data_IF_871216869022
#
_entry.id   IF_871216869022
#
_cell.length_a   1.000
_cell.length_b   1.000
_cell.length_c   1.000
_cell.angle_alpha   90.00
_cell.angle_beta   90.00
_cell.angle_gamma   90.00
#
_symmetry.space_group_name_H-M   'P 1'
#
loop_
_entity.id
_entity.type
_entity.pdbx_description
1 polymer ?
#
# COMPACT_ATOMS: atom_id res chain seq x y z
N UNK A 1 1.74 -9.84 23.41
CA UNK A 1 2.10 -11.34 23.04
C UNK A 1 2.08 -10.89 21.73
N UNK A 2 3.14 -11.63 20.79
CA UNK A 2 3.17 -11.73 19.39
C UNK A 2 2.36 -12.15 18.77
N UNK A 3 1.34 -12.10 17.59
CA UNK A 3 0.26 -12.73 16.59
C UNK A 3 1.15 -13.18 15.80
N UNK A 4 2.20 -12.53 15.23
CA UNK A 4 3.09 -13.00 13.76
C UNK A 4 4.29 -12.88 14.24
N UNK A 5 5.70 -14.19 13.82
CA UNK A 5 7.10 -13.64 14.01
C UNK A 5 7.34 -14.63 12.54
N UNK A 6 8.48 -13.45 12.39
CA UNK A 6 8.88 -13.86 10.93
C UNK A 6 10.52 -13.97 11.06
N UNK A 7 11.16 -14.91 11.27
CA UNK A 7 12.86 -15.18 10.89
C UNK A 7 13.19 -15.85 10.00
N UNK A 8 14.28 -14.88 9.83
CA UNK A 8 15.34 -15.20 8.44
C UNK A 8 14.99 -15.47 6.99
N UNK A 9 14.07 -14.57 6.71
CA UNK A 9 13.22 -14.83 5.88
C UNK A 9 13.84 -14.23 4.51
N UNK A 10 13.87 -15.14 3.44
CA UNK A 10 14.69 -14.38 2.26
C UNK A 10 13.82 -15.06 0.99
N UNK A 11 14.17 -13.77 0.03
CA UNK A 11 13.88 -14.32 -1.59
C UNK A 11 14.71 -13.70 -2.41
N UNK A 12 14.52 -14.30 -3.68
CA UNK A 12 15.48 -13.77 -4.72
C UNK A 12 14.34 -14.52 -6.43
N UNK A 13 14.66 -13.77 -7.20
CA UNK A 13 14.28 -14.00 -8.57
C UNK A 13 15.36 -14.47 -9.46
N UNK A 14 15.52 -15.59 -9.82
CA UNK A 14 17.05 -16.44 -10.58
C UNK A 14 18.28 -15.22 -9.36
N UNK A 15 18.52 -14.33 -10.93
CA UNK A 15 19.74 -14.34 -9.91
C UNK A 15 19.86 -12.83 -8.96
N UNK A 16 18.41 -12.37 -9.12
CA UNK A 16 18.55 -11.23 -8.41
C UNK A 16 17.98 -11.38 -6.97
N UNK A 17 18.87 -10.61 -6.10
CA UNK A 17 18.45 -11.01 -4.50
C UNK A 17 17.26 -9.76 -4.22
N UNK A 18 15.73 -10.20 -4.11
CA UNK A 18 15.16 -9.03 -3.94
C UNK A 18 15.48 -8.56 -1.88
N UNK A 19 15.26 -9.76 -1.20
CA UNK A 19 15.94 -9.26 0.21
C UNK A 19 16.15 -10.81 0.80
N UNK A 20 16.97 -10.78 2.22
CA UNK A 20 17.75 -11.64 2.71
C UNK A 20 17.29 -11.26 4.41
N UNK A 21 17.61 -12.28 5.43
CA UNK A 21 17.30 -12.02 6.63
C UNK A 21 16.61 -11.51 7.25
N UNK A 22 15.02 -11.03 6.82
CA UNK A 22 14.08 -10.79 7.67
C UNK A 22 13.61 -10.88 7.99
N UNK A 23 14.11 -10.64 9.66
CA UNK A 23 13.46 -10.95 11.28
C UNK A 23 12.49 -9.86 11.61
N UNK A 24 11.12 -9.98 12.12
CA UNK A 24 10.39 -9.15 12.95
C UNK A 24 9.34 -10.21 13.87
N UNK A 25 8.54 -9.28 14.46
CA UNK A 25 7.54 -9.71 14.94
C UNK A 25 6.50 -8.65 15.52
N UNK A 26 5.11 -9.31 15.14
CA UNK A 26 3.96 -8.22 15.47
C UNK A 26 3.11 -8.35 16.68
N UNK A 27 3.16 -8.10 17.70
CA UNK A 27 2.50 -8.13 18.87
C UNK A 27 0.60 -7.51 18.36
N UNK A 28 -0.01 -8.46 19.33
CA UNK A 28 -1.52 -8.07 19.61
C UNK A 28 -2.08 -6.51 19.01
N UNK A 29 -2.56 -5.97 18.23
CA UNK A 29 -3.42 -4.50 18.29
C UNK A 29 -2.18 -3.53 17.98
N UNK A 30 -1.05 -4.15 17.28
CA UNK A 30 -0.15 -3.59 16.58
C UNK A 30 -0.17 -2.57 14.98
N UNK A 31 -0.27 -1.39 14.83
CA UNK A 31 -0.57 -1.07 13.68
C UNK A 31 1.05 -0.84 13.23
N UNK A 32 1.63 -1.30 12.52
CA UNK A 32 2.52 -1.69 11.35
C UNK A 32 2.74 -1.22 9.92
N UNK A 33 3.28 0.00 9.86
CA UNK A 33 3.27 0.11 8.06
C UNK A 33 4.83 -0.15 7.41
N UNK A 34 4.60 -0.62 6.26
CA UNK A 34 5.75 -1.65 5.74
C UNK A 34 5.84 -0.39 4.30
N UNK A 35 6.91 0.09 4.76
CA UNK A 35 7.26 1.12 3.48
C UNK A 35 9.06 0.27 2.79
N UNK A 36 9.19 1.05 1.89
CA UNK A 36 10.21 1.05 0.45
C UNK A 36 9.95 1.56 -0.48
N UNK A 37 10.94 1.02 -1.36
CA UNK A 37 11.17 1.37 -2.71
C UNK A 37 9.83 0.98 -3.68
N UNK A 38 9.36 1.27 -4.92
CA UNK A 38 8.60 0.63 -5.48
C UNK A 38 9.65 -0.80 -6.31
N UNK A 39 8.87 -1.56 -6.21
CA UNK A 39 10.11 -3.01 -7.08
C UNK A 39 10.80 -3.77 -5.83
N UNK A 40 10.81 -3.16 -4.43
CA UNK A 40 11.67 -3.53 -3.33
C UNK A 40 11.01 -4.75 -2.45
N UNK A 41 9.99 -4.96 -3.70
CA UNK A 41 9.74 -6.21 -2.34
C UNK A 41 8.63 -6.17 -1.41
N UNK A 42 7.99 -5.09 -1.59
CA UNK A 42 6.87 -5.55 -0.22
C UNK A 42 5.80 -6.43 -0.61
N UNK A 43 4.94 -6.06 -1.62
CA UNK A 43 4.39 -7.18 -2.28
C UNK A 43 4.26 -8.89 -2.20
N UNK A 44 5.65 -8.58 -2.50
CA UNK A 44 6.55 -9.97 -2.46
C UNK A 44 6.57 -10.49 -0.98
N UNK A 45 6.74 -10.14 -0.09
CA UNK A 45 6.86 -10.23 1.32
C UNK A 45 5.22 -10.05 2.06
N UNK A 46 4.35 -9.28 1.78
CA UNK A 46 3.14 -9.97 1.58
C UNK A 46 2.44 -11.29 1.42
N UNK A 47 2.68 -11.55 0.30
CA UNK A 47 2.48 -12.84 -0.62
C UNK A 47 2.96 -13.92 0.02
N UNK A 48 4.40 -14.04 0.15
CA UNK A 48 4.68 -14.97 1.64
C UNK A 48 4.60 -15.13 2.64
N UNK A 49 3.84 -13.93 3.79
CA UNK A 49 3.26 -14.15 4.58
C UNK A 49 2.13 -14.68 4.69
N UNK A 50 0.93 -14.32 3.23
CA UNK A 50 -0.17 -15.14 2.92
C UNK A 50 0.03 -16.23 2.66
N UNK A 51 0.99 -16.89 2.51
CA UNK A 51 1.25 -18.40 1.82
C UNK A 51 1.11 -18.72 0.24
N UNK A 52 0.71 -17.84 -0.05
CA UNK A 52 0.80 -17.39 -1.84
C UNK A 52 2.45 -17.55 -2.26
N UNK A 53 3.14 -17.23 -1.83
CA UNK A 53 4.53 -17.58 -2.04
C UNK A 53 5.28 -18.32 -1.49
N UNK A 54 6.39 -18.95 -1.87
CA UNK A 54 6.94 -19.80 -1.52
C UNK A 54 8.65 -18.83 -0.78
N UNK A 55 9.28 -18.53 0.15
CA UNK A 55 10.63 -18.55 0.39
C UNK A 55 11.95 -18.93 -0.48
N UNK A 56 12.56 -18.40 -0.10
CA UNK A 56 13.67 -19.51 -0.18
C UNK A 56 14.00 -20.16 0.86
N UNK A 57 14.55 -21.34 0.07
CA UNK A 57 15.42 -22.27 1.69
C UNK A 57 16.77 -21.67 1.19
N UNK A 58 17.57 -21.26 1.77
CA UNK A 58 19.12 -21.13 1.41
C UNK A 58 19.66 -22.53 2.93
N UNK A 59 20.40 -23.38 2.18
CA UNK A 59 20.10 -24.59 2.88
C UNK A 59 21.31 -24.88 4.19
N UNK A 60 21.13 -23.55 4.93
CA UNK A 60 22.08 -23.77 6.45
C UNK A 60 20.99 -22.56 7.18
N UNK A 61 20.08 -21.55 6.87
CA UNK A 61 18.69 -21.50 7.83
C UNK A 61 17.60 -21.10 6.92
N UNK A 62 16.61 -21.60 7.76
CA UNK A 62 15.28 -22.24 7.51
C UNK A 62 14.50 -20.94 7.54
N UNK A 63 13.94 -20.21 6.76
CA UNK A 63 12.83 -19.45 6.90
C UNK A 63 11.73 -19.65 8.11
N UNK A 64 11.25 -19.21 9.24
CA UNK A 64 10.01 -19.18 9.73
C UNK A 64 9.58 -18.60 9.51
N UNK A 65 7.75 -18.86 9.25
CA UNK A 65 6.68 -18.17 9.56
C UNK A 65 5.69 -18.33 10.35
N UNK A 66 5.36 -18.14 11.62
CA UNK A 66 4.33 -18.39 12.72
C UNK A 66 3.45 -17.32 13.09
N UNK A 67 2.29 -17.43 12.31
CA UNK A 67 1.04 -17.08 13.28
C UNK A 67 0.58 -17.75 14.46
N UNK A 68 0.25 -16.78 15.43
CA UNK A 68 0.13 -17.69 16.27
C UNK A 68 -1.32 -18.29 16.36
N UNK A 69 -1.71 -19.42 17.42
CA UNK A 69 -2.55 -21.09 16.82
C UNK A 69 -3.84 -20.33 16.77
N UNK A 70 -5.09 -20.57 16.23
CA UNK A 70 -6.06 -20.30 16.66
C UNK A 70 -6.50 -18.73 15.93
N UNK A 71 -5.13 -18.34 15.44
CA UNK A 71 -5.27 -16.48 14.90
C UNK A 71 -6.11 -16.59 13.32
N UNK A 72 -6.75 -15.84 12.87
CA UNK A 72 -7.00 -15.32 11.41
C UNK A 72 -6.25 -14.41 10.61
N UNK A 73 -6.15 -14.74 9.79
CA UNK A 73 -5.72 -13.37 8.76
C UNK A 73 -6.76 -13.28 7.86
N UNK A 74 -6.21 -11.83 7.87
CA UNK A 74 -7.51 -10.78 6.58
C UNK A 74 -6.03 -10.19 6.08
N UNK A 75 -6.56 -10.16 4.31
CA UNK A 75 -5.93 -9.55 3.16
C UNK A 75 -6.55 -8.69 2.52
N UNK A 76 -6.79 -7.36 2.41
CA UNK A 76 -7.13 -6.69 0.79
C UNK A 76 -6.29 -6.71 0.06
N UNK A 77 -6.41 -7.33 -1.00
CA UNK A 77 -5.66 -7.22 -2.85
C UNK A 77 -5.77 -5.83 -3.18
N UNK A 78 -4.83 -4.99 -3.47
CA UNK A 78 -4.92 -3.87 -4.75
C UNK A 78 -6.22 -4.33 -5.20
N UNK A 79 -6.46 -5.63 -5.55
CA UNK A 79 -7.16 -5.97 -6.79
C UNK A 79 -8.01 -6.98 -6.29
N UNK A 80 -9.19 -6.50 -5.37
CA UNK A 80 -9.84 -7.88 -5.25
C UNK A 80 -10.36 -8.78 -5.87
N UNK A 81 -10.67 -9.78 -5.51
CA UNK A 81 -11.62 -10.82 -6.49
C UNK A 81 -12.77 -10.62 -6.66
N UNK A 82 -13.41 -9.54 -7.21
CA UNK A 82 -15.38 -10.01 -7.10
C UNK A 82 -15.65 -10.68 -8.10
N UNK A 83 -16.82 -11.54 -7.78
CA UNK A 83 -17.69 -11.51 -8.67
C UNK A 83 -18.83 -11.09 -9.43
N UNK A 84 -18.23 -10.29 -10.46
CA UNK A 84 -19.38 -9.60 -11.36
C UNK A 84 -20.61 -9.44 -11.25
N UNK A 85 -20.68 -11.21 -11.56
CA UNK A 85 -22.73 -11.94 -11.68
C UNK A 85 -23.24 -11.25 -10.33
N UNK A 86 -22.38 -11.31 -9.43
CA UNK A 86 -23.63 -11.15 -8.12
C UNK A 86 -23.63 -9.81 -7.51
N UNK A 87 -24.61 -10.12 -6.90
CA UNK A 87 -24.88 -8.75 -5.92
C UNK A 87 -24.20 -8.15 -5.05
N UNK A 88 -24.34 -6.88 -4.51
CA UNK A 88 -23.72 -6.38 -3.46
C UNK A 88 -24.30 -7.23 -1.94
N UNK A 89 -25.26 -7.56 -2.05
CA UNK A 89 -25.81 -8.26 -0.92
C UNK A 89 -25.44 -9.50 -1.03
N UNK A 90 -25.26 -10.37 -2.07
CA UNK A 90 -24.81 -11.73 -2.13
C UNK A 90 -23.40 -11.92 -1.85
N UNK A 91 -22.40 -10.94 -2.21
CA UNK A 91 -21.14 -10.54 -1.91
C UNK A 91 -20.88 -11.02 -0.24
N UNK A 92 -21.38 -9.69 0.15
CA UNK A 92 -21.70 -9.59 1.40
C UNK A 92 -21.88 -10.94 2.59
N UNK A 93 -22.97 -11.10 2.01
CA UNK A 93 -23.23 -12.96 2.69
C UNK A 93 -22.68 -13.73 2.29
N UNK A 94 -21.77 -13.97 1.66
CA UNK A 94 -20.48 -14.61 1.09
C UNK A 94 -19.91 -14.36 2.05
N UNK A 95 -19.10 -13.39 2.47
CA UNK A 95 -17.97 -12.91 3.80
C UNK A 95 -18.57 -13.38 5.09
N UNK A 96 -20.04 -13.37 5.05
CA UNK A 96 -20.47 -14.02 6.65
C UNK A 96 -20.89 -14.87 6.66
N UNK A 97 -20.49 -16.41 5.43
CA UNK A 97 -21.08 -17.38 5.72
C UNK A 97 -20.49 -18.12 7.03
N UNK A 98 -18.96 -18.30 6.87
CA UNK A 98 -18.41 -18.63 8.24
C UNK A 98 -19.29 -18.79 9.69
N UNK A 99 -19.79 -17.03 10.14
CA UNK A 99 -20.66 -16.66 10.76
C UNK A 99 -22.10 -17.26 11.17
N UNK A 100 -22.80 -17.61 9.80
CA UNK A 100 -23.52 -18.01 9.54
C UNK A 100 -23.56 -19.38 9.76
N UNK A 101 -22.28 -20.39 9.52
CA UNK A 101 -21.93 -21.66 10.04
C UNK A 101 -22.00 -22.04 11.69
N UNK A 102 -21.64 -20.61 12.49
CA UNK A 102 -21.14 -21.01 13.27
C UNK A 102 -22.77 -20.75 14.25
N UNK A 103 -23.55 -19.77 13.60
CA UNK A 103 -24.83 -19.65 14.70
C UNK A 103 -25.64 -20.84 13.75
N UNK A 104 -25.79 -21.53 12.69
CA UNK A 104 -26.41 -22.88 12.77
C UNK A 104 -25.34 -24.02 13.71
N UNK A 105 -24.47 -23.88 13.59
CA UNK A 105 -23.79 -25.08 14.85
C UNK A 105 -24.38 -25.10 15.78
N UNK A 106 -24.59 -23.80 16.36
CA UNK A 106 -25.33 -23.41 18.17
C UNK A 106 -26.79 -23.75 17.94
N UNK A 107 -28.07 -23.64 16.68
CA UNK A 107 -29.17 -23.96 16.56
C UNK A 107 -28.90 -25.45 16.93
N UNK A 108 -28.20 -25.98 16.04
CA UNK A 108 -28.34 -27.58 15.80
C UNK A 108 -28.18 -28.19 16.65
N UNK A 109 -26.87 -27.84 17.63
CA UNK A 109 -26.34 -28.40 18.94
C UNK A 109 -27.75 -28.10 20.02
N UNK A 110 -28.59 -27.30 20.12
CA UNK A 110 -29.23 -26.83 20.69
C UNK A 110 -30.61 -28.16 20.48
N UNK A 111 -31.13 -28.00 19.41
CA UNK A 111 -31.74 -29.50 19.41
C UNK A 111 -31.60 -30.51 19.49
N UNK A 112 -30.52 -31.04 19.25
CA UNK A 112 -29.55 -32.32 19.56
C UNK A 112 -29.77 -32.40 21.02
N UNK A 113 -29.66 -31.43 21.87
CA UNK A 113 -29.45 -31.59 23.62
C UNK A 113 -30.71 -31.66 23.68
N UNK A 114 -32.18 -30.95 23.40
CA UNK A 114 -33.67 -31.36 23.49
C UNK A 114 -33.28 -33.05 23.02
N UNK A 115 -32.86 -33.49 21.71
CA UNK A 115 -33.08 -34.99 21.16
C UNK A 115 -32.36 -36.06 22.57
N UNK A 116 -31.85 -35.82 23.00
CA UNK A 116 -30.72 -36.67 23.99
C UNK A 116 -31.14 -37.16 24.63
N UNK A 117 -32.43 -36.69 25.52
CA UNK A 117 -33.29 -37.29 26.60
C UNK A 117 -32.50 -37.61 27.80
N UNK A 118 -32.62 -39.00 28.08
CA UNK A 118 -31.87 -39.59 29.17
C UNK A 118 -30.50 -39.95 29.36
N UNK A 119 -30.07 -39.85 27.65
CA UNK A 119 -28.93 -39.98 27.63
C UNK A 119 -27.81 -39.39 27.48
N UNK A 120 -26.59 -39.54 28.78
CA UNK A 120 -25.79 -39.09 29.17
C UNK A 120 -24.58 -38.93 28.66
N UNK A 121 -24.26 -40.04 27.47
CA UNK A 121 -23.50 -39.81 26.47
C UNK A 121 -23.29 -38.74 25.01
N UNK A 122 -25.11 -38.72 24.62
CA UNK A 122 -25.12 -37.80 23.80
C UNK A 122 -25.50 -36.53 24.41
N UNK A 123 -26.21 -36.46 25.04
CA UNK A 123 -26.43 -35.06 25.93
C UNK A 123 -24.68 -34.32 26.30
N UNK A 124 -23.59 -35.15 26.87
CA UNK A 124 -22.19 -34.64 27.16
C UNK A 124 -21.75 -34.08 25.67
N UNK A 125 -21.81 -35.38 24.50
CA UNK A 125 -21.23 -35.05 23.19
C UNK A 125 -22.36 -33.52 22.87
N UNK A 126 -23.71 -33.67 22.49
CA UNK A 126 -24.02 -31.90 22.31
C UNK A 126 -23.68 -30.74 23.00
N UNK A 127 -23.62 -30.83 24.60
CA UNK A 127 -22.82 -29.76 25.17
C UNK A 127 -21.39 -29.54 25.04
N UNK A 128 -20.81 -30.37 24.64
CA UNK A 128 -18.97 -30.26 24.09
C UNK A 128 -19.90 -29.69 22.48
N UNK A 129 -20.23 -30.21 21.76
CA UNK A 129 -20.34 -29.23 20.64
C UNK A 129 -20.80 -27.77 20.12
N UNK A 130 -21.81 -27.69 21.17
CA UNK A 130 -22.69 -26.15 22.02
C UNK A 130 -21.58 -25.11 22.32
N UNK A 131 -20.22 -25.65 22.72
CA UNK A 131 -19.79 -25.07 23.57
C UNK A 131 -18.47 -24.53 22.33
N UNK A 132 -18.08 -25.48 21.51
CA UNK A 132 -17.50 -24.98 20.60
C UNK A 132 -18.05 -24.34 19.74
N UNK A 133 -19.00 -24.29 19.37
CA UNK A 133 -20.13 -23.86 18.24
C UNK A 133 -20.21 -22.36 19.07
N UNK A 134 -20.25 -22.35 19.94
CA UNK A 134 -20.86 -20.85 21.01
C UNK A 134 -19.50 -19.75 20.61
N UNK A 135 -18.19 -20.75 21.21
CA UNK A 135 -17.08 -19.39 21.23
C UNK A 135 -16.64 -19.01 20.01
N UNK A 136 -16.68 -20.08 18.97
CA UNK A 136 -16.48 -19.73 17.11
C UNK A 136 -17.20 -18.78 16.82
N UNK A 137 -18.63 -18.46 17.12
CA UNK A 137 -19.55 -17.77 17.07
C UNK A 137 -19.32 -16.54 18.09
N UNK A 138 -18.73 -16.50 18.88
CA UNK A 138 -18.43 -15.29 19.93
C UNK A 138 -16.96 -14.56 19.20
N UNK A 139 -16.14 -15.40 18.74
CA UNK A 139 -15.18 -15.15 18.73
C UNK A 139 -14.92 -14.28 17.10
N UNK A 140 -16.13 -14.56 15.81
CA UNK A 140 -16.71 -13.64 15.01
C UNK A 140 -17.72 -12.60 15.06
N UNK A 141 -18.20 -12.48 16.64
CA UNK A 141 -18.79 -10.85 16.60
C UNK A 141 -19.96 -11.40 17.30
N UNK A 142 -20.50 -12.79 17.98
CA UNK A 142 -21.46 -12.48 18.45
C UNK A 142 -22.72 -12.31 17.65
N UNK A 143 -23.58 -11.62 18.31
CA UNK A 143 -25.24 -10.93 18.02
C UNK A 143 -25.31 -9.70 17.66
N UNK A 144 -23.59 -9.36 18.09
CA UNK A 144 -23.75 -7.71 17.88
C UNK A 144 -23.43 -7.30 16.34
N UNK A 145 -23.16 -8.45 15.44
CA UNK A 145 -22.33 -8.47 13.90
C UNK A 145 -23.31 -7.79 13.16
N UNK A 146 -25.09 -8.78 13.20
CA UNK A 146 -25.93 -7.84 12.43
C UNK A 146 -26.05 -6.86 12.91
N UNK A 147 -25.86 -5.42 13.45
CA UNK A 147 -26.10 -4.60 13.72
C UNK A 147 -24.85 -3.65 13.42
N UNK A 148 -23.52 -4.36 13.23
CA UNK A 148 -22.44 -3.95 12.60
C UNK A 148 -22.02 -3.84 11.31
N UNK A 149 -23.00 -4.73 10.77
CA UNK A 149 -23.06 -5.15 8.92
C UNK A 149 -23.35 -3.75 7.98
N UNK A 150 -25.00 -3.12 8.98
CA UNK A 150 -25.68 -2.51 8.27
C UNK A 150 -24.75 -0.40 8.43
N UNK A 151 -23.94 -0.97 9.60
CA UNK A 151 -22.93 0.54 10.50
C UNK A 151 -21.79 0.63 9.09
N UNK A 152 -21.20 -0.68 9.06
CA UNK A 152 -20.05 -1.07 8.27
C UNK A 152 -20.28 -0.62 6.86
N UNK A 153 -21.75 -0.67 6.27
CA UNK A 153 -21.92 -0.52 4.99
C UNK A 153 -22.38 0.90 4.55
N UNK A 154 -23.20 1.92 5.80
CA UNK A 154 -23.80 2.52 5.53
C UNK A 154 -22.43 3.46 5.76
N UNK A 155 -21.31 3.36 6.40
CA UNK A 155 -20.53 4.32 6.68
C UNK A 155 -19.17 3.98 5.27
N UNK A 156 -19.47 3.26 4.72
CA UNK A 156 -18.31 2.87 3.26
C UNK A 156 -18.91 3.57 2.25
N UNK A 157 -20.41 3.96 2.76
CA UNK A 157 -20.65 4.82 1.16
C UNK A 157 -22.32 3.89 0.96
N UNK A 158 -22.59 2.37 1.62
CA UNK A 158 -23.11 1.92 0.67
C UNK A 158 -24.79 2.48 1.16
N UNK A 159 -25.81 2.56 0.37
CA UNK A 159 -27.20 2.65 0.76
C UNK A 159 -27.94 1.43 0.49
N UNK A 160 -29.08 0.92 1.41
CA UNK A 160 -29.44 -0.10 1.16
C UNK A 160 -30.39 -0.66 0.09
N UNK A 161 -30.76 0.63 -0.57
CA UNK A 161 -30.96 0.68 -2.54
C UNK A 161 -30.15 -0.16 -3.48
N UNK A 162 -28.75 -0.08 -2.64
CA UNK A 162 -27.29 -0.19 -4.23
C UNK A 162 -26.80 -2.07 -3.79
N UNK A 163 -27.63 -2.64 -2.85
CA UNK A 163 -27.44 -3.67 -2.27
C UNK A 163 -28.31 -5.21 -2.97
N UNK A 164 -28.90 -4.37 -3.96
CA UNK A 164 -29.64 -5.29 -5.23
C UNK A 164 -28.44 -5.18 -6.61
N UNK A 165 -27.92 -4.27 -6.46
CA UNK A 165 -26.59 -3.77 -7.46
C UNK A 165 -26.07 -4.90 -7.84
N UNK A 166 -25.51 -5.09 -9.35
CA UNK A 166 -24.23 -6.15 -9.53
C UNK A 166 -23.37 -5.28 -9.17
N UNK A 167 -22.59 -6.12 -8.85
CA UNK A 167 -21.20 -6.15 -8.73
C UNK A 167 -19.81 -5.41 -9.89
N UNK A 168 -20.84 -6.07 -11.30
CA UNK A 168 -20.16 -5.81 -12.26
C UNK A 168 -20.61 -4.32 -12.60
N UNK A 169 -21.11 -3.79 -12.03
CA UNK A 169 -21.51 -2.59 -12.46
C UNK A 169 -21.44 -1.50 -11.34
N UNK A 170 -20.51 -1.87 -10.89
CA UNK A 170 -20.26 -1.02 -9.35
C UNK A 170 -18.67 -0.54 -10.27
N UNK A 171 -18.30 1.01 -10.37
CA UNK A 171 -17.19 1.42 -9.93
C UNK A 171 -16.30 0.78 -9.45
N UNK A 172 -14.30 0.43 -9.76
CA UNK A 172 -13.67 0.62 -9.02
C UNK A 172 -13.28 0.73 -7.22
N UNK A 173 -13.86 1.52 -7.57
CA UNK A 173 -13.88 2.58 -6.15
C UNK A 173 -15.08 1.82 -4.97
N UNK A 174 -15.85 1.62 -5.45
CA UNK A 174 -17.34 0.84 -4.75
C UNK A 174 -17.03 -0.55 -4.79
N UNK A 175 -16.22 -1.22 -5.81
CA UNK A 175 -15.35 -2.60 -5.22
C UNK A 175 -14.48 -2.70 -4.24
N UNK A 176 -13.44 -1.96 -4.16
CA UNK A 176 -12.68 -1.85 -3.46
C UNK A 176 -13.23 -1.06 -1.70
N UNK A 177 -14.51 -0.38 -2.03
CA UNK A 177 -15.07 -0.50 -0.52
C UNK A 177 -15.86 -1.32 -0.19
N UNK A 178 -16.53 -2.50 -1.08
CA UNK A 178 -16.89 -3.66 -0.82
C UNK A 178 -15.99 -4.67 -0.35
N UNK A 179 -14.77 -4.84 -0.89
CA UNK A 179 -13.76 -5.93 -0.15
C UNK A 179 -13.27 -5.53 0.66
N UNK A 180 -13.14 -4.28 1.28
CA UNK A 180 -12.75 -3.65 2.78
C UNK A 180 -14.25 -4.03 3.71
N UNK A 181 -15.16 -3.87 3.24
CA UNK A 181 -16.36 -4.10 3.74
C UNK A 181 -16.57 -5.78 4.41
N UNK A 182 -16.34 -6.50 3.15
CA UNK A 182 -16.26 -7.73 3.46
C UNK A 182 -15.23 -8.24 4.85
N UNK A 183 -13.90 -7.76 4.34
CA UNK A 183 -12.83 -7.63 5.46
C UNK A 183 -13.12 -7.71 6.36
N UNK A 184 -13.47 -6.64 6.82
CA UNK A 184 -13.96 -5.51 8.12
C UNK A 184 -14.78 -6.60 8.76
N UNK A 185 -15.95 -7.13 8.46
CA UNK A 185 -16.93 -8.22 8.54
C UNK A 185 -16.63 -9.37 8.94
N UNK A 186 -15.52 -10.35 8.69
CA UNK A 186 -14.66 -11.33 9.01
C UNK A 186 -14.02 -10.89 10.32
N UNK A 187 -13.41 -9.76 11.03
CA UNK A 187 -12.89 -9.27 11.84
C UNK A 187 -11.14 -10.68 12.07
N UNK A 188 -10.36 -9.95 11.18
CA UNK A 188 -9.16 -11.21 11.77
C UNK A 188 -8.80 -10.06 12.28
N UNK A 189 -7.91 -11.48 13.40
CA UNK A 189 -7.04 -11.43 14.51
C UNK A 189 -5.59 -10.51 13.89
N UNK A 190 -5.16 -10.30 12.17
CA UNK A 190 -4.32 -9.52 11.97
C UNK A 190 -4.60 -9.44 10.12
N UNK A 191 -4.81 -7.88 10.91
CA UNK A 191 -5.30 -7.56 8.97
C UNK A 191 -3.97 -7.00 7.84
N UNK A 192 -4.09 -7.24 6.39
CA UNK A 192 -3.02 -7.16 6.05
C UNK A 192 -3.89 -5.89 4.71
N UNK A 193 -2.76 -4.97 4.82
CA UNK A 193 -3.81 -4.48 3.77
C UNK A 193 -2.47 -3.61 3.00
N UNK A 194 -2.84 -4.05 1.48
CA UNK A 194 -2.15 -3.65 0.08
C UNK A 194 -2.71 -2.13 -0.30
N UNK A 195 -2.38 -0.89 -0.30
CA UNK A 195 -2.44 0.23 -1.29
C UNK A 195 -4.23 0.53 -0.33
N UNK A 196 -4.73 0.10 0.72
CA UNK A 196 -6.46 0.49 0.75
C UNK A 196 -6.75 1.64 0.47
N UNK A 197 -6.14 2.59 0.45
CA UNK A 197 -6.25 4.16 0.42
C UNK A 197 -6.60 4.37 -1.76
N UNK A 198 -6.36 3.97 -2.41
CA UNK A 198 -6.27 3.61 -3.72
C UNK A 198 -7.76 3.95 -3.85
N UNK A 199 -8.27 4.15 -4.97
CA UNK A 199 -9.50 4.08 -5.18
C UNK A 199 -10.72 4.80 -4.10
N UNK A 200 -10.18 4.76 -3.17
CA UNK A 200 -11.36 5.80 -2.32
C UNK A 200 -10.92 7.29 -2.08
N UNK A 201 -12.14 8.17 -1.69
CA UNK A 201 -12.39 9.25 -2.02
C UNK A 201 -11.86 9.83 -0.52
N UNK A 202 -12.37 10.88 -0.14
CA UNK A 202 -11.33 11.71 1.31
C UNK A 202 -12.57 11.47 2.47
N UNK A 203 -13.77 10.81 1.70
CA UNK A 203 -14.65 10.37 2.94
C UNK A 203 -14.50 8.91 3.56
N UNK A 204 -14.45 8.13 2.71
CA UNK A 204 -13.88 6.65 2.57
C UNK A 204 -12.64 6.24 3.44
N UNK A 205 -11.68 7.11 3.06
CA UNK A 205 -10.29 7.84 3.60
C UNK A 205 -10.12 7.72 5.37
N UNK A 206 -10.95 9.02 5.22
CA UNK A 206 -10.92 9.19 6.64
C UNK A 206 -11.48 8.34 7.67
N UNK A 207 -12.82 7.76 7.20
CA UNK A 207 -13.49 6.63 7.92
C UNK A 207 -12.47 5.39 8.10
N UNK A 208 -11.88 5.20 7.35
CA UNK A 208 -10.60 3.60 7.32
C UNK A 208 -10.12 4.36 8.17
N UNK A 209 -8.75 5.35 8.18
CA UNK A 209 -8.24 5.93 9.41
C UNK A 209 -9.08 5.66 11.12
N UNK A 210 -10.03 6.08 10.74
CA UNK A 210 -10.55 6.15 12.45
C UNK A 210 -10.96 4.57 12.19
N UNK A 211 -11.45 3.86 11.71
CA UNK A 211 -11.57 2.48 11.46
C UNK A 211 -10.16 2.11 11.76
N UNK A 212 -9.12 1.86 11.51
CA UNK A 212 -8.12 1.07 11.44
C UNK A 212 -7.39 1.70 13.35
N UNK A 213 -7.55 2.93 13.45
CA UNK A 213 -6.85 3.31 14.82
C UNK A 213 -7.69 2.69 15.80
N UNK A 214 -9.30 2.52 16.01
CA UNK A 214 -9.64 1.82 16.64
C UNK A 214 -9.87 -0.19 16.90
N UNK A 215 -9.21 -0.43 15.52
CA UNK A 215 -9.44 -1.83 15.43
C UNK A 215 -8.41 -2.58 15.95
N UNK A 216 -9.10 -3.53 17.34
CA UNK A 216 -8.50 -3.85 18.20
C UNK A 216 -7.50 -5.33 17.70
N UNK A 217 -7.39 -5.30 16.52
CA UNK A 217 -6.52 -6.43 15.70
C UNK A 217 -5.24 -5.74 15.48
N UNK A 218 -4.18 -6.62 15.42
CA UNK A 218 -2.57 -6.37 14.20
C UNK A 218 -3.09 -5.54 12.73
N UNK A 219 -2.42 -4.72 12.49
CA UNK A 219 -2.57 -4.63 11.37
C UNK A 219 -1.36 -4.44 10.41
N UNK A 220 -0.82 -4.47 9.47
CA UNK A 220 -0.11 -4.16 8.40
C UNK A 220 -0.62 -3.80 7.36
N UNK A 221 0.41 -2.44 7.04
CA UNK A 221 -0.56 -1.62 6.39
C UNK A 221 0.70 -1.17 5.58
N UNK A 222 0.57 -1.33 4.06
CA UNK A 222 1.75 -0.55 3.02
C UNK A 222 0.26 0.15 2.25
N UNK A 223 1.23 1.62 1.95
CA UNK A 223 0.52 2.90 1.57
C UNK A 223 1.90 3.99 0.88
N UNK A 224 1.44 4.61 0.00
CA UNK A 224 1.74 5.53 -0.38
C UNK A 224 1.91 7.16 0.28
N UNK A 225 0.49 6.71 0.41
CA UNK A 225 -0.35 8.22 1.74
C UNK A 225 0.81 8.29 2.51
N UNK A 226 1.47 9.48 2.91
CA UNK A 226 1.63 9.88 4.28
C UNK A 226 1.29 10.07 5.30
N UNK A 227 -0.10 10.61 4.88
CA UNK A 227 -0.76 11.63 5.75
C UNK A 227 -1.50 10.22 6.75
N UNK A 228 -2.11 9.33 6.04
CA UNK A 228 -2.59 8.11 6.35
C UNK A 228 -1.36 7.24 7.08
N UNK A 229 -0.25 7.19 6.84
CA UNK A 229 0.36 6.11 7.83
C UNK A 229 0.91 6.78 9.19
N UNK A 230 0.97 8.62 9.00
CA UNK A 230 1.02 9.19 10.02
C UNK A 230 -0.04 8.99 11.50
N UNK A 231 -0.92 8.93 10.28
CA UNK A 231 -3.00 8.87 11.77
C UNK A 231 -2.60 7.35 12.14
N UNK A 232 -2.64 6.52 11.13
CA UNK A 232 -2.44 5.17 11.84
C UNK A 232 -1.41 4.09 12.42
N UNK A 233 -0.34 4.74 12.00
CA UNK A 233 0.62 3.50 12.38
C UNK A 233 1.67 3.69 13.43
N UNK A 234 2.01 2.85 14.48
CA UNK A 234 3.17 3.20 15.45
C UNK A 234 4.30 2.60 15.59
N UNK A 235 4.65 1.70 14.11
CA UNK A 235 5.63 1.17 14.02
C UNK A 235 6.05 1.19 12.73
N UNK A 236 7.30 1.30 12.05
CA UNK A 236 7.50 1.39 10.39
C UNK A 236 8.49 0.41 10.41
N UNK A 237 8.21 -0.48 9.23
CA UNK A 237 9.23 -1.20 8.66
C UNK A 237 9.71 -0.83 7.62
N UNK A 238 11.03 -0.44 7.30
CA UNK A 238 11.80 -0.02 6.16
C UNK A 238 12.05 -0.56 5.25
N UNK A 239 11.48 -1.57 4.18
CA UNK A 239 12.51 -2.47 3.33
C UNK A 239 13.15 -1.69 2.37
N UNK A 240 14.50 -1.70 2.76
CA UNK A 240 15.61 -0.83 1.83
C UNK A 240 16.84 -1.31 1.54
N UNK A 241 17.44 -1.56 0.43
CA UNK A 241 18.59 -2.18 -0.59
C UNK A 241 18.26 -3.82 0.13
N UNK A 242 17.37 -4.46 0.31
CA UNK A 242 16.64 -6.17 0.44
C UNK A 242 17.02 -6.14 1.86
N UNK A 243 17.30 -5.09 2.62
CA UNK A 243 16.93 -5.42 4.38
C UNK A 243 16.03 -4.63 4.70
N UNK A 244 15.28 -4.91 5.85
CA UNK A 244 14.40 -4.59 7.02
C UNK A 244 14.46 -3.92 8.02
N UNK A 245 14.34 -2.49 8.35
CA UNK A 245 14.68 -1.92 9.29
C UNK A 245 13.64 -1.48 10.31
N UNK A 246 13.62 -1.31 11.57
CA UNK A 246 12.32 -0.66 12.22
C UNK A 246 12.74 0.00 12.66
N UNK A 247 11.74 0.93 12.66
CA UNK A 247 11.31 2.31 13.49
C UNK A 247 10.23 2.34 14.12
N UNK A 248 10.39 2.86 15.56
CA UNK A 248 8.82 3.03 16.50
C UNK A 248 8.72 4.44 16.67
N UNK A 249 7.51 4.49 16.42
CA UNK A 249 6.45 6.04 16.00
C UNK A 249 5.67 5.69 14.33
N UNK A 250 5.50 7.05 14.07
CA UNK A 250 4.58 7.37 12.71
C UNK A 250 5.47 7.51 11.31
N UNK A 251 4.82 7.84 10.61
CA UNK A 251 5.68 8.30 9.84
C UNK A 251 6.68 9.53 9.56
N UNK A 252 6.41 10.20 10.12
CA UNK A 252 7.13 11.51 10.44
C UNK A 252 8.20 11.04 11.41
N UNK A 253 8.00 11.16 12.87
CA UNK A 253 8.86 10.13 13.37
C UNK A 253 10.24 9.21 12.40
N UNK A 254 9.43 7.85 11.98
CA UNK A 254 10.38 7.48 11.42
C UNK A 254 11.39 8.22 10.47
N UNK A 255 10.59 9.29 9.53
CA UNK A 255 11.41 10.04 8.80
C UNK A 255 12.40 10.90 8.97
N UNK A 256 12.56 11.48 10.31
CA UNK A 256 13.75 11.74 10.99
C UNK A 256 14.65 11.24 11.62
N UNK A 257 14.33 9.80 12.04
CA UNK A 257 15.37 8.92 12.53
C UNK A 257 16.14 8.25 11.33
N UNK A 258 15.57 7.65 10.47
CA UNK A 258 16.11 7.40 8.93
C UNK A 258 17.13 8.60 8.88
N UNK A 259 16.94 10.02 8.60
CA UNK A 259 17.74 11.16 8.05
C UNK A 259 19.18 10.93 9.18
N UNK A 260 18.72 10.89 10.58
CA UNK A 260 19.34 11.16 11.81
C UNK A 260 20.53 9.90 11.17
N UNK A 261 20.03 8.76 11.52
CA UNK A 261 20.71 7.48 10.93
C UNK A 261 21.61 7.40 9.81
N UNK A 262 21.12 7.89 9.10
CA UNK A 262 22.08 8.30 7.53
C UNK A 262 22.80 9.76 7.74
N UNK A 263 22.76 10.44 8.65
CA UNK A 263 23.59 11.71 8.70
C UNK A 263 24.74 11.58 9.29
N UNK A 264 24.60 10.20 10.47
CA UNK A 264 25.65 9.57 11.36
C UNK A 264 26.46 9.06 10.59
N UNK A 265 25.85 8.15 9.97
CA UNK A 265 26.67 6.70 8.83
C UNK A 265 27.27 7.77 8.13
N UNK A 266 26.78 8.64 7.17
CA UNK A 266 27.97 9.03 5.88
C UNK A 266 28.85 9.92 6.97
N UNK A 267 28.85 10.75 8.32
CA UNK A 267 29.62 11.06 9.10
C UNK A 267 31.14 10.12 9.80
N UNK A 268 30.63 8.93 10.29
CA UNK A 268 31.48 7.88 10.51
C UNK A 268 32.23 7.41 8.81
N UNK A 269 31.72 7.02 8.07
CA UNK A 269 32.18 7.16 6.33
C UNK A 269 32.97 8.05 6.41
N UNK A 270 32.66 9.49 6.58
CA UNK A 270 33.85 10.49 5.99
C UNK A 270 34.93 10.66 7.14
N UNK A 271 34.90 10.45 8.50
CA UNK A 271 36.02 9.86 9.31
C UNK A 271 36.55 9.16 8.89
N UNK A 272 36.42 7.66 8.24
CA UNK A 272 36.90 6.62 7.88
C UNK A 272 37.88 6.84 6.93
N UNK A 273 37.60 7.46 5.78
CA UNK A 273 37.96 7.94 4.87
C UNK A 273 39.12 8.71 4.48
N UNK A 274 39.02 9.67 5.77
CA UNK A 274 40.36 10.56 6.08
C UNK A 274 41.10 9.85 6.72
N UNK A 275 40.75 8.56 7.54
CA UNK A 275 41.78 7.79 8.21
C UNK A 275 42.86 6.76 7.32
N UNK A 276 41.40 6.52 6.30
CA UNK A 276 42.24 5.32 5.09
C UNK A 276 43.41 6.60 4.29
N UNK A 277 42.85 7.56 4.13
CA UNK A 277 43.97 8.69 3.50
C UNK A 277 45.37 8.53 4.05
N UNK A 278 45.46 9.38 5.17
CA UNK A 278 46.09 9.24 6.12
C UNK A 278 47.41 8.02 5.90
N UNK A 279 46.93 6.46 6.18
CA UNK A 279 47.11 5.25 6.07
C UNK A 279 48.25 5.49 4.75
N UNK A 280 47.22 5.46 3.90
CA UNK A 280 47.69 5.57 2.58
C UNK A 280 48.90 6.66 2.11
N UNK A 281 48.98 7.68 2.53
CA UNK A 281 50.00 8.75 2.54
C UNK A 281 51.33 8.10 3.21
N UNK A 282 50.96 7.71 4.45
CA UNK A 282 52.31 6.80 5.34
C UNK A 282 52.57 5.92 4.55
N UNK A 283 52.02 4.91 4.37
CA UNK A 283 52.62 3.99 3.19
C UNK A 283 53.60 4.80 1.77
N UNK A 284 52.73 6.03 1.12
CA UNK A 284 53.57 6.19 0.01
C UNK A 284 55.16 7.20 0.46
N UNK A 285 55.04 8.03 1.88
CA UNK A 285 56.04 8.43 2.53
C UNK A 285 57.11 7.53 2.63
N UNK A 286 56.80 6.07 2.78
CA UNK A 286 58.09 5.01 3.51
C UNK A 286 57.96 3.95 1.76
N UNK A 287 57.71 4.79 0.92
CA UNK A 287 57.60 3.42 -0.61
C UNK A 287 59.19 3.24 -0.96
N UNK A 288 60.53 4.41 -0.34
CA UNK A 288 62.21 4.59 -0.55
C UNK A 288 62.85 4.22 0.26
N UNK A 289 62.49 3.54 1.56
CA UNK A 289 63.33 2.99 2.79
C UNK A 289 63.58 1.89 3.02
N UNK A 290 64.63 1.06 3.48
CA UNK A 290 65.39 -0.16 4.34
C UNK A 290 63.89 -0.83 4.91
N UNK A 291 64.43 -2.20 5.35
CA UNK A 291 63.88 -2.71 6.25
C UNK A 291 62.95 -2.29 7.36
N UNK A 292 62.98 -0.96 7.77
CA UNK A 292 62.08 -0.79 8.91
C UNK A 292 60.63 -0.04 8.38
N UNK A 293 60.83 0.84 7.13
CA UNK A 293 60.17 1.51 6.44
C UNK A 293 59.12 0.05 5.52
N UNK A 294 59.60 -1.10 5.12
CA UNK A 294 58.94 -2.39 4.52
C UNK A 294 58.18 -2.90 5.55
N UNK A 295 58.51 -2.77 7.44
CA UNK A 295 57.79 -3.18 8.09
C UNK A 295 56.20 -2.19 8.09
N UNK A 296 57.05 -0.95 8.61
CA UNK A 296 55.52 -0.26 8.65
C UNK A 296 54.90 -0.23 7.66
N UNK A 297 55.17 0.08 6.16
CA UNK A 297 54.11 -0.48 4.83
C UNK A 297 53.12 -1.69 5.51
N UNK A 298 53.99 -2.42 6.10
CA UNK A 298 53.03 -3.76 5.93
C UNK A 298 51.71 -4.00 7.24
N UNK A 299 52.39 -3.03 8.08
CA UNK A 299 51.39 -2.99 9.47
C UNK A 299 50.36 -2.28 9.39
N UNK A 300 51.07 -0.85 8.55
CA UNK A 300 49.91 -0.27 7.64
C UNK A 300 48.76 -0.42 7.15
N UNK A 301 49.23 -1.49 5.76
CA UNK A 301 48.43 -1.95 4.61
C UNK A 301 47.25 -2.98 5.54
N UNK A 302 48.31 -3.96 6.36
CA UNK A 302 47.17 -4.86 7.41
C UNK A 302 46.21 -4.03 8.68
N UNK A 303 46.42 -3.08 8.67
CA UNK A 303 45.35 -2.01 9.71
C UNK A 303 44.31 -1.83 8.68
N UNK A 304 44.67 -1.25 7.18
CA UNK A 304 43.48 -0.74 6.19
C UNK A 304 42.40 -2.14 5.97
N UNK A 305 43.58 -3.18 5.55
CA UNK A 305 42.03 -4.56 4.93
C UNK A 305 41.67 -5.08 6.55
N UNK A 306 41.84 -4.85 7.73
CA UNK A 306 41.03 -4.84 8.45
C UNK A 306 40.13 -4.00 9.41
N UNK A 307 40.12 -2.68 8.49
CA UNK A 307 39.12 -1.79 8.69
C UNK A 307 37.52 -2.54 8.44
N UNK A 308 36.94 -2.91 9.11
CA UNK A 308 35.69 -2.60 8.99
C UNK A 308 34.96 -1.63 7.93
N UNK A 309 34.93 -2.09 6.91
CA UNK A 309 34.26 -1.22 5.58
C UNK A 309 33.08 -0.84 6.04
N UNK A 310 32.96 0.93 6.37
CA UNK A 310 31.37 1.02 6.26
C UNK A 310 31.17 1.66 5.03
N UNK A 311 29.90 1.09 4.54
CA UNK A 311 29.67 1.39 3.60
C UNK A 311 28.94 2.88 2.85
N UNK A 312 29.45 3.37 2.35
CA UNK A 312 28.75 4.66 1.72
C UNK A 312 27.41 4.84 1.48
N UNK A 313 26.51 5.47 2.31
CA UNK A 313 25.27 5.86 2.16
C UNK A 313 25.63 6.85 0.99
N UNK A 314 24.67 6.02 -0.43
CA UNK A 314 24.07 7.02 -1.44
C UNK A 314 22.88 7.50 -1.13
N UNK A 315 23.22 8.83 -0.56
CA UNK A 315 21.68 9.84 0.10
C UNK A 315 21.23 9.71 -1.39
N UNK A 316 20.44 9.34 -1.62
CA UNK A 316 19.77 9.72 -3.12
C UNK A 316 18.86 10.97 -3.35
N UNK A 317 20.13 11.53 -3.52
CA UNK A 317 20.04 12.82 -3.92
C UNK A 317 19.24 13.17 -5.60
N UNK A 318 19.37 12.09 -5.99
CA UNK A 318 18.98 11.63 -7.44
C UNK A 318 17.11 11.96 -7.86
N UNK A 319 16.75 13.28 -6.85
CA UNK A 319 15.47 14.22 -7.60
C UNK A 319 15.54 14.22 -9.21
N UNK A 320 15.36 13.59 -10.24
CA UNK A 320 15.13 13.65 -11.45
C UNK A 320 14.58 14.71 -11.71
N UNK A 321 15.32 15.92 -11.89
CA UNK A 321 15.24 17.37 -11.63
C UNK A 321 15.23 17.40 -13.68
N UNK A 322 14.15 17.33 -14.33
CA UNK A 322 13.41 16.99 -15.17
C UNK A 322 13.27 18.71 -15.43
N UNK A 323 14.60 19.18 -16.11
CA UNK A 323 14.75 20.72 -16.60
C UNK A 323 13.69 20.41 -17.91
N UNK A 324 12.32 21.04 -17.44
CA UNK A 324 11.82 21.21 -18.74
C UNK A 324 12.36 22.47 -19.28
N UNK A 325 12.96 22.56 -20.41
CA UNK A 325 13.41 23.95 -21.28
C UNK A 325 12.26 24.78 -21.64
N UNK A 326 11.58 25.79 -21.03
CA UNK A 326 10.69 26.43 -21.24
C UNK A 326 10.69 27.70 -22.46
N UNK A 327 12.03 27.55 -23.06
CA UNK A 327 12.19 28.45 -24.71
C UNK A 327 11.68 27.85 -26.24
N UNK A 328 11.04 26.72 -26.07
CA UNK A 328 10.10 26.31 -26.71
C UNK A 328 8.56 26.52 -26.50
N UNK A 329 8.08 27.19 -25.52
CA UNK A 329 6.56 27.78 -25.55
C UNK A 329 6.82 29.21 -26.13
N UNK A 330 6.02 29.58 -26.85
CA UNK A 330 5.50 30.83 -27.81
C UNK A 330 4.98 31.40 -26.55
N UNK A 331 4.86 32.81 -26.55
CA UNK A 331 4.13 33.11 -25.95
C UNK A 331 2.33 32.91 -25.67
N UNK A 332 2.17 32.65 -24.45
CA UNK A 332 1.22 32.55 -24.11
C UNK A 332 0.21 33.37 -23.50
N UNK A 333 -0.92 33.48 -23.30
CA UNK A 333 -1.52 34.66 -22.84
C UNK A 333 -1.98 34.31 -21.51
N UNK A 334 -2.21 35.72 -20.71
CA UNK A 334 -2.57 35.45 -19.39
C UNK A 334 -3.70 34.13 -19.03
N UNK A 335 -4.65 34.46 -19.95
CA UNK A 335 -5.95 33.47 -19.67
C UNK A 335 -5.46 31.92 -20.51
N UNK A 336 -5.31 30.71 -19.81
CA UNK A 336 -5.31 29.55 -20.58
C UNK A 336 -6.37 28.82 -20.44
N UNK A 337 -7.48 29.08 -19.86
CA UNK A 337 -8.36 28.10 -19.67
C UNK A 337 -9.63 29.05 -19.27
N UNK A 338 -10.93 28.73 -20.37
CA UNK A 338 -12.38 29.31 -19.55
C UNK A 338 -13.27 28.31 -19.69
N UNK A 339 -14.29 28.12 -18.59
CA UNK A 339 -15.14 27.81 -18.57
C UNK A 339 -16.21 28.69 -17.72
N UNK A 340 -17.58 28.77 -19.75
CA UNK A 340 -18.45 29.54 -19.08
C UNK A 340 -20.27 28.56 -19.07
N UNK A 341 -20.72 28.70 -17.83
CA UNK A 341 -21.79 28.38 -17.56
C UNK A 341 -21.94 26.20 -18.19
N UNK A 342 -20.73 25.76 -17.86
CA UNK A 342 -20.31 24.21 -18.13
C UNK A 342 -21.20 23.70 -17.77
N UNK A 343 -21.95 22.74 -18.31
CA UNK A 343 -22.85 21.44 -17.34
C UNK A 343 -22.79 20.49 -18.39
N UNK A 344 -22.86 18.80 -17.54
CA UNK A 344 -22.90 17.55 -18.13
C UNK A 344 -23.79 16.84 -17.34
N UNK A 345 -24.81 16.06 -18.06
CA UNK A 345 -25.58 15.03 -17.74
C UNK A 345 -25.66 13.98 -18.53
N UNK A 346 -25.54 12.88 -17.73
CA UNK A 346 -26.17 11.95 -18.34
C UNK A 346 -27.52 11.39 -18.10
N UNK A 347 -28.34 11.02 -19.32
CA UNK A 347 -29.82 11.08 -18.96
C UNK A 347 -30.20 11.61 -18.15
N UNK A 348 -31.06 11.06 -17.10
CA UNK A 348 -31.35 11.50 -15.67
C UNK A 348 -30.74 12.17 -14.80
N UNK A 349 -29.19 11.62 -14.66
CA UNK A 349 -28.41 11.77 -13.81
C UNK A 349 -27.43 13.34 -13.94
N UNK A 350 -27.77 14.50 -13.62
CA UNK A 350 -26.84 15.54 -14.13
C UNK A 350 -25.81 15.74 -12.27
N UNK A 351 -24.66 15.42 -13.60
CA UNK A 351 -23.28 15.39 -12.71
C UNK A 351 -22.70 16.98 -11.86
N UNK A 352 -23.03 17.97 -12.85
CA UNK A 352 -22.50 19.44 -12.53
C UNK A 352 -23.47 20.46 -13.11
N UNK A 353 -23.90 21.46 -13.07
CA UNK A 353 -24.27 22.79 -14.15
C UNK A 353 -23.54 24.11 -13.77
N UNK A 354 -23.92 24.78 -14.32
CA UNK A 354 -23.50 26.23 -14.13
C UNK A 354 -21.72 26.12 -13.66
N UNK A 355 -20.67 25.62 -14.29
CA UNK A 355 -19.47 25.50 -13.72
C UNK A 355 -18.71 26.94 -14.60
N UNK A 356 -18.39 27.64 -14.00
CA UNK A 356 -17.44 28.94 -14.92
C UNK A 356 -16.14 28.99 -13.26
N UNK A 357 -14.96 28.70 -14.40
CA UNK A 357 -13.57 28.50 -14.33
C UNK A 357 -12.75 29.24 -14.79
N UNK A 358 -12.68 30.33 -14.96
CA UNK A 358 -11.24 30.89 -15.37
C UNK A 358 -9.47 30.50 -14.92
N UNK A 359 -8.70 30.13 -15.69
CA UNK A 359 -7.48 29.44 -15.13
C UNK A 359 -6.58 30.43 -15.97
N UNK A 360 -5.08 30.76 -14.93
CA UNK A 360 -4.38 31.89 -15.25
C UNK A 360 -3.14 31.53 -15.73
N UNK A 361 -2.35 31.96 -16.30
CA UNK A 361 -0.43 31.30 -16.25
C UNK A 361 -0.25 31.07 -14.60
N UNK A 362 0.30 29.83 -14.79
CA UNK A 362 1.08 29.74 -13.61
C UNK A 362 -0.19 28.85 -12.21
N UNK A 363 -0.99 29.26 -12.68
CA UNK A 363 -2.23 28.58 -11.78
C UNK A 363 -2.41 27.19 -11.41
N UNK A 364 -2.22 26.54 -10.29
CA UNK A 364 -2.61 25.17 -9.71
C UNK A 364 -3.95 24.65 -9.45
N UNK A 365 -4.61 23.87 -9.96
CA UNK A 365 -6.03 23.50 -9.69
C UNK A 365 -6.37 22.16 -9.19
N UNK A 366 -6.63 21.80 -8.04
CA UNK A 366 -7.35 20.45 -7.57
C UNK A 366 -8.69 20.16 -7.51
N UNK A 367 -9.24 19.17 -8.10
CA UNK A 367 -10.65 19.17 -8.20
C UNK A 367 -10.34 18.03 -7.11
N UNK A 368 -11.46 18.47 -6.09
CA UNK A 368 -11.92 17.45 -4.96
C UNK A 368 -13.93 17.34 -4.67
N UNK A 369 -13.85 16.11 -4.22
CA UNK A 369 -14.95 15.46 -4.46
C UNK A 369 -15.16 14.49 -4.11
N UNK A 370 -16.25 13.82 -3.52
CA UNK A 370 -16.77 12.02 -3.60
C UNK A 370 -16.70 11.60 -5.11
N UNK A 371 -16.34 9.90 -4.98
CA UNK A 371 -16.29 9.64 -6.41
C UNK A 371 -17.77 9.53 -6.75
N UNK A 372 -17.52 9.32 -8.40
CA UNK A 372 -18.79 9.69 -9.34
C UNK A 372 -19.27 10.81 -9.27
N UNK A 373 -18.28 12.25 -8.73
CA UNK A 373 -18.87 13.33 -8.81
C UNK A 373 -18.74 14.08 -9.97
N UNK A 374 -18.15 13.63 -11.50
CA UNK A 374 -17.77 13.78 -12.22
C UNK A 374 -16.28 14.50 -12.42
N UNK A 375 -15.64 14.21 -11.68
CA UNK A 375 -14.02 14.61 -11.60
C UNK A 375 -13.44 14.50 -13.27
N UNK A 376 -13.72 13.31 -13.50
CA UNK A 376 -12.61 12.46 -14.33
C UNK A 376 -13.47 13.26 -16.16
N UNK A 377 -15.16 13.10 -15.89
CA UNK A 377 -15.83 13.48 -17.01
C UNK A 377 -14.97 14.83 -17.21
N UNK A 378 -15.63 15.98 -16.15
CA UNK A 378 -14.67 17.45 -16.44
C UNK A 378 -13.76 17.38 -17.26
N UNK A 379 -11.89 16.71 -16.53
CA UNK A 379 -11.01 16.42 -17.60
C UNK A 379 -11.15 16.09 -18.92
N UNK A 380 -12.23 14.98 -19.02
CA UNK A 380 -12.31 14.82 -20.36
C UNK A 380 -13.56 15.70 -21.21
N UNK A 381 -14.33 16.69 -21.09
CA UNK A 381 -14.45 17.78 -21.34
C UNK A 381 -13.99 18.29 -21.64
N UNK A 382 -12.91 19.10 -20.62
CA UNK A 382 -11.37 19.78 -21.24
C UNK A 382 -10.74 19.45 -22.32
N UNK A 383 -10.45 18.16 -22.81
CA UNK A 383 -9.47 17.37 -23.32
C UNK A 383 -10.68 17.06 -24.88
N UNK A 384 -11.61 17.59 -24.89
CA UNK A 384 -12.71 17.81 -25.54
C UNK A 384 -13.10 16.05 -26.30
N UNK A 385 -12.81 15.26 -25.03
CA UNK A 385 -13.06 13.45 -25.35
C UNK A 385 -14.31 13.23 -25.51
N UNK A 386 -15.44 14.84 -24.87
CA UNK A 386 -16.48 14.64 -24.14
C UNK A 386 -17.32 15.77 -24.87
N UNK A 387 -18.46 15.71 -24.89
CA UNK A 387 -19.15 17.20 -25.04
C UNK A 387 -20.07 17.96 -23.78
N UNK A 388 -20.22 19.28 -23.49
CA UNK A 388 -21.05 19.49 -23.04
C UNK A 388 -22.49 19.36 -23.24
N UNK A 389 -23.14 18.75 -21.86
CA UNK A 389 -24.55 19.31 -22.09
C UNK A 389 -25.17 20.87 -22.37
N UNK A 390 -24.56 21.64 -21.42
CA UNK A 390 -24.58 23.40 -21.59
C UNK A 390 -23.32 23.67 -21.47
N UNK A 391 -22.81 25.03 -21.88
CA UNK A 391 -22.12 26.05 -21.75
C UNK A 391 -20.71 25.42 -22.63
N UNK A 392 -19.54 26.22 -22.27
CA UNK A 392 -18.50 26.03 -23.53
C UNK A 392 -17.44 25.64 -22.55
N UNK A 393 -15.95 25.22 -23.21
CA UNK A 393 -15.07 25.06 -23.03
C UNK A 393 -14.16 25.77 -23.95
N UNK A 394 -13.14 26.97 -23.69
CA UNK A 394 -12.30 28.09 -24.19
C UNK A 394 -10.77 27.32 -23.85
N UNK A 395 -10.07 27.19 -24.88
CA UNK A 395 -8.16 26.86 -24.56
C UNK A 395 -8.22 28.60 -24.60
N UNK A 396 -6.81 29.09 -24.40
CA UNK A 396 -6.41 30.45 -24.33
C UNK A 396 -5.63 30.20 -25.81
N UNK A 397 -5.31 31.56 -26.83
CA UNK A 397 -4.57 31.57 -28.01
C UNK A 397 -3.31 30.81 -27.30
N UNK A 398 -2.79 29.51 -28.41
CA UNK A 398 -1.85 29.30 -28.66
C UNK A 398 -1.12 28.07 -27.43
N UNK A 399 -2.21 27.76 -26.70
CA UNK A 399 -2.15 26.84 -25.28
C UNK A 399 -1.85 25.50 -26.12
N UNK A 400 -1.05 24.84 -25.63
CA UNK A 400 -1.14 23.31 -25.75
C UNK A 400 -1.34 22.35 -24.46
N UNK A 401 -1.90 21.82 -24.58
CA UNK A 401 -2.52 20.80 -23.65
C UNK A 401 -1.78 19.57 -23.56
N UNK A 402 -1.20 18.99 -22.19
CA UNK A 402 -0.79 17.28 -22.08
C UNK A 402 -1.86 16.82 -21.38
N UNK A 403 -2.11 15.44 -21.30
CA UNK A 403 -3.05 14.80 -20.62
C UNK A 403 -2.11 13.87 -20.09
N UNK A 404 -1.76 13.29 -18.66
CA UNK A 404 -1.40 12.37 -17.97
C UNK A 404 -2.29 11.55 -17.47
N UNK A 405 -3.17 10.44 -17.75
CA UNK A 405 -4.09 9.68 -17.49
C UNK A 405 -3.36 8.65 -16.39
N UNK A 406 -4.74 8.02 -15.47
CA UNK A 406 -4.46 7.34 -14.21
C UNK A 406 -3.87 6.00 -14.63
N UNK A 407 -4.32 5.60 -16.03
CA UNK A 407 -3.93 4.29 -16.63
C UNK A 407 -2.73 5.21 -17.88
N UNK A 408 -1.61 5.51 -17.44
CA UNK A 408 -0.82 5.92 -18.48
C UNK A 408 -0.46 4.87 -19.57
N UNK A 409 -0.02 3.88 -18.20
CA UNK A 409 0.50 2.71 -18.77
C UNK A 409 -0.48 1.78 -20.16
N UNK A 410 -1.54 2.02 -19.94
CA UNK A 410 -2.66 1.25 -20.88
C UNK A 410 -2.56 1.88 -22.17
N UNK A 411 -1.91 3.35 -22.64
CA UNK A 411 -1.93 3.73 -23.59
C UNK A 411 -0.44 3.58 -24.27
N UNK A 412 0.43 2.48 -23.55
CA UNK A 412 1.96 2.49 -24.19
C UNK A 412 2.36 1.33 -24.73
N UNK A 413 2.17 1.39 -25.89
CA UNK A 413 2.82 -0.14 -26.74
C UNK A 413 3.79 -1.01 -25.86
N UNK A 414 3.18 -2.49 -25.39
CA UNK A 414 4.51 -2.73 -24.43
C UNK A 414 5.55 -4.04 -25.34
N UNK A 415 5.13 -3.84 -26.69
CA UNK A 415 6.12 -4.48 -27.75
C UNK A 415 7.36 -3.77 -27.74
N UNK A 416 7.31 -2.73 -27.92
CA UNK A 416 8.46 -1.75 -28.03
C UNK A 416 9.42 -1.35 -27.14
N UNK A 417 10.85 -1.08 -27.38
CA UNK A 417 11.37 -0.70 -25.98
C UNK A 417 11.14 0.58 -25.63
N UNK A 418 11.91 1.10 -24.73
CA UNK A 418 11.41 2.32 -23.90
C UNK A 418 11.52 3.52 -24.98
N UNK A 419 13.06 3.15 -25.07
CA UNK A 419 13.77 4.27 -26.14
C UNK A 419 13.36 4.49 -27.33
N UNK A 420 12.51 3.58 -28.34
CA UNK A 420 11.81 3.92 -29.39
C UNK A 420 10.60 4.21 -29.52
N UNK A 421 9.41 4.11 -28.29
CA UNK A 421 8.79 4.62 -27.33
C UNK A 421 8.73 6.37 -27.01
N UNK A 422 9.94 6.82 -26.73
CA UNK A 422 10.95 8.40 -26.78
C UNK A 422 11.17 8.62 -28.17
N UNK A 423 11.28 8.57 -29.05
CA UNK A 423 12.01 8.12 -30.42
C UNK A 423 10.66 8.36 -31.51
N UNK A 424 9.66 7.89 -30.92
CA UNK A 424 8.37 8.10 -31.74
C UNK A 424 7.58 9.35 -31.21
N UNK A 425 8.08 9.79 -29.97
CA UNK A 425 7.15 10.78 -29.10
C UNK A 425 7.93 12.29 -29.51
N UNK A 426 8.99 11.97 -29.85
CA UNK A 426 10.14 12.71 -29.95
C UNK A 426 11.10 12.41 -31.56
N UNK A 427 10.81 12.74 -32.76
CA UNK A 427 11.14 12.28 -33.70
C UNK A 427 12.54 13.33 -33.81
N UNK A 428 12.92 14.35 -33.55
CA UNK A 428 13.51 15.78 -33.50
C UNK A 428 15.35 15.31 -32.93
N UNK A 429 14.10 14.54 -31.49
CA UNK A 429 15.59 13.62 -30.67
C UNK A 429 16.92 12.66 -31.23
N UNK A 430 18.05 13.79 -31.81
CA UNK A 430 19.24 12.91 -32.26
C UNK A 430 20.29 13.13 -30.99
#
# INVERSE_FOLDING_TARGET
MSILTVTNLAKSFGADQLFSDITFSIAAGQKFGLVGRNGGGKTTLLRILMGQELPDTNGTTTARISLAAGRRLGYLKQEAPVHPERTLAEEVEVALEPYRAAQAAIEASGVAMGEAGDDADKLQEALDAYTIAQDDFESRGGWELEGTIEGTLRSLGFKPSDMDKAVGDCSGGEQTRLALAKLVLTRPDLLILDEPTNHLDIEAVEWLETFLKEYAGAVILVSHDRTFLDAVVDTIADLDNGKLTLYRGNYTQFRQQKQERLDRQHEIWKTQQKEVERLKDLIKRNQGGGDTASKIRKVTQGRIERMDKVERVFVDTSRMRAKVDEKGAGRIGRDVLTLENLGKRFDDKVLFENLDLNVERGDRIGFVGPNGAGKSTLVKLLLNEEQPTTGKVQWGHNVRHAYFSQHAADSLDLKISVLETLGLAMPDWN
#
